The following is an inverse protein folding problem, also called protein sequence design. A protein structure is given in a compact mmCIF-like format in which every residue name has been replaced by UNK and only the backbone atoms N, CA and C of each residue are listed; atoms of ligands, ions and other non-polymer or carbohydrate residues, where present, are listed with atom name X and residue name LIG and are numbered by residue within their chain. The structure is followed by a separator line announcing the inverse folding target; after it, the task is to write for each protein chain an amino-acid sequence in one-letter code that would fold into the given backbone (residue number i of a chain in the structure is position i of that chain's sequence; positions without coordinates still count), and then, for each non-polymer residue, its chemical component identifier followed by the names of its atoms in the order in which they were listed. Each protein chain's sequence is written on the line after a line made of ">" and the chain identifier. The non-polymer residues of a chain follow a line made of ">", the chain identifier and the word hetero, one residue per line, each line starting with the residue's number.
data_IF_025566965553
#
_entry.id   IF_025566965553
#
_cell.length_a   1.000
_cell.length_b   1.000
_cell.length_c   1.000
_cell.angle_alpha   90.00
_cell.angle_beta   90.00
_cell.angle_gamma   90.00
#
_symmetry.space_group_name_H-M   'P 1'
#
loop_
_entity.id
_entity.type
_entity.pdbx_description
1 polymer ?
#
# COMPACT_ATOMS: atom_id res chain seq x y z
N UNK A 1 7.09 -0.31 6.32
CA UNK A 1 7.32 -0.12 4.85
C UNK A 1 8.49 0.72 4.75
N UNK A 2 8.47 1.82 5.31
CA UNK A 2 9.50 3.31 5.02
C UNK A 2 11.09 2.18 5.62
N UNK A 3 11.31 2.15 6.25
CA UNK A 3 12.09 1.24 6.76
C UNK A 3 13.25 0.67 5.75
N UNK A 4 11.94 -0.50 5.41
CA UNK A 4 12.34 -1.46 4.39
C UNK A 4 13.25 -0.81 3.03
N UNK A 5 12.30 0.43 2.53
CA UNK A 5 12.77 0.98 1.49
C UNK A 5 14.28 2.37 1.77
N UNK A 6 14.44 2.56 2.94
CA UNK A 6 15.41 3.10 3.28
C UNK A 6 16.91 2.51 3.54
N UNK A 7 16.59 1.07 3.51
CA UNK A 7 17.95 0.52 3.49
C UNK A 7 17.25 -0.57 2.22
N UNK A 8 17.47 -0.25 1.35
CA UNK A 8 17.04 -0.97 -0.06
C UNK A 8 18.43 0.01 -0.63
N UNK A 9 18.39 -0.64 -2.08
CA UNK A 9 19.53 -0.04 -2.91
C UNK A 9 18.44 0.88 -4.05
N UNK A 10 16.87 1.02 -3.76
CA UNK A 10 16.44 2.07 -4.35
C UNK A 10 16.02 3.63 -3.37
N UNK A 11 16.71 3.01 -2.00
CA UNK A 11 16.70 4.39 -1.22
C UNK A 11 17.04 5.91 -1.96
N UNK A 12 16.34 6.68 -1.89
CA UNK A 12 16.59 8.54 -2.49
C UNK A 12 15.83 7.93 -4.03
N UNK A 13 15.47 7.10 -4.41
CA UNK A 13 14.23 6.84 -5.73
C UNK A 13 12.79 7.23 -5.48
N UNK A 14 12.09 7.36 -6.39
CA UNK A 14 10.19 7.93 -6.24
C UNK A 14 9.65 6.58 -5.02
N UNK A 15 9.48 7.05 -4.08
CA UNK A 15 8.62 5.73 -3.22
C UNK A 15 6.98 6.61 -2.49
N UNK A 16 6.40 5.72 -3.68
CA UNK A 16 4.72 5.74 -3.87
C UNK A 16 4.09 4.81 -2.50
N UNK A 17 3.56 5.88 -1.97
CA UNK A 17 2.64 5.13 -0.76
C UNK A 17 1.33 5.30 -0.70
N UNK A 18 -0.03 3.96 -1.17
CA UNK A 18 -0.93 4.19 -1.52
C UNK A 18 -1.83 3.28 -0.46
N UNK A 19 -3.16 3.49 0.11
CA UNK A 19 -3.92 3.11 1.35
C UNK A 19 -5.33 2.55 0.35
N UNK A 20 -5.37 1.41 0.06
CA UNK A 20 -6.39 0.83 -0.80
C UNK A 20 -7.71 0.84 -0.35
N UNK A 21 -8.02 1.45 1.21
CA UNK A 21 -9.08 1.55 1.40
C UNK A 21 -9.38 3.22 1.62
N UNK A 22 -8.38 3.93 1.00
CA UNK A 22 -8.79 5.22 1.55
C UNK A 22 -8.95 5.87 0.43
N UNK A 23 -8.99 5.45 -0.80
CA UNK A 23 -9.42 5.44 -2.15
C UNK A 23 -10.98 5.15 -1.86
N UNK A 24 -11.83 5.63 -2.86
CA UNK A 24 -13.15 5.10 -3.44
C UNK A 24 -12.39 3.75 -4.55
N UNK A 25 -13.89 2.77 -4.51
CA UNK A 25 -13.38 1.71 -4.95
C UNK A 25 -13.23 1.90 -6.98
N UNK A 26 -14.63 3.15 -7.21
CA UNK A 26 -14.54 3.46 -8.17
C UNK A 26 -12.80 4.29 -8.79
N UNK A 27 -12.38 5.06 -7.92
CA UNK A 27 -11.33 5.76 -8.23
C UNK A 27 -9.70 5.08 -8.33
N UNK A 28 -10.19 3.60 -7.42
CA UNK A 28 -8.87 3.31 -7.07
C UNK A 28 -7.85 2.94 -8.53
N UNK A 29 -8.56 2.43 -9.45
CA UNK A 29 -7.83 1.62 -10.54
C UNK A 29 -7.20 3.06 -11.29
N UNK A 30 -8.01 3.92 -10.97
CA UNK A 30 -7.79 5.38 -12.19
C UNK A 30 -6.23 5.77 -11.54
N UNK A 31 -6.38 5.75 -10.25
CA UNK A 31 -5.40 6.19 -9.21
C UNK A 31 -4.24 5.69 -9.73
N UNK A 32 -4.01 3.96 -9.56
CA UNK A 32 -2.87 3.17 -9.68
C UNK A 32 -2.07 3.38 -10.93
N UNK A 33 -3.50 3.20 -11.99
CA UNK A 33 -2.74 2.79 -13.67
C UNK A 33 -3.00 3.96 -14.08
N UNK A 34 -3.74 5.18 -13.65
CA UNK A 34 -3.86 6.39 -14.02
C UNK A 34 -5.06 5.94 -15.68
N UNK A 35 -5.71 6.93 -16.32
CA UNK A 35 -6.62 7.27 -16.93
C UNK A 35 -6.20 8.50 -18.45
N UNK A 36 -7.32 7.62 -19.41
CA UNK A 36 -7.20 8.86 -20.82
C UNK A 36 -7.81 9.67 -20.47
N UNK A 37 -8.22 10.68 -21.41
CA UNK A 37 -8.96 11.69 -21.57
C UNK A 37 -10.85 10.83 -22.01
N UNK A 38 -11.69 10.95 -21.45
CA UNK A 38 -12.98 10.36 -21.59
C UNK A 38 -12.87 8.96 -21.25
N UNK A 39 -12.31 8.52 -20.47
CA UNK A 39 -12.22 7.03 -20.02
C UNK A 39 -13.80 6.99 -19.21
N UNK A 40 -14.07 7.67 -18.39
CA UNK A 40 -15.13 7.97 -17.03
C UNK A 40 -15.93 9.26 -17.45
N UNK A 41 -17.09 8.93 -16.65
CA UNK A 41 -17.74 10.48 -16.36
C UNK A 41 -17.00 11.48 -15.39
N UNK A 42 -16.53 12.54 -15.38
CA UNK A 42 -14.97 13.52 -14.94
C UNK A 42 -13.56 13.01 -15.74
N UNK A 43 -13.14 12.59 -16.55
CA UNK A 43 -12.05 12.07 -17.32
C UNK A 43 -11.83 13.38 -18.14
N UNK A 44 -11.59 14.36 -17.54
CA UNK A 44 -11.94 15.64 -18.43
C UNK A 44 -10.12 15.95 -18.99
N UNK A 45 -8.99 15.14 -18.28
CA UNK A 45 -8.07 14.91 -18.96
C UNK A 45 -7.34 14.08 -18.71
N UNK A 46 -6.28 13.55 -19.74
CA UNK A 46 -5.27 12.06 -19.06
C UNK A 46 -4.34 12.88 -18.05
N UNK A 47 -4.03 11.50 -16.91
CA UNK A 47 -3.79 11.77 -15.64
C UNK A 47 -2.61 10.32 -15.70
N UNK A 48 -1.51 10.61 -15.31
CA UNK A 48 -0.72 9.48 -15.14
C UNK A 48 -0.90 8.86 -13.97
N UNK A 49 -0.79 7.38 -13.72
CA UNK A 49 -1.21 6.26 -12.42
C UNK A 49 0.09 6.32 -11.69
N UNK A 50 -0.12 5.86 -10.26
CA UNK A 50 1.27 6.05 -9.21
C UNK A 50 2.29 4.96 -10.19
N UNK A 51 1.94 4.11 -10.76
CA UNK A 51 3.05 3.16 -11.29
C UNK A 51 3.92 3.47 -12.21
N UNK A 52 3.02 4.55 -12.94
CA UNK A 52 4.17 5.44 -13.28
C UNK A 52 5.36 6.19 -12.97
N UNK A 53 4.95 7.42 -12.29
CA UNK A 53 4.74 8.13 -10.99
C UNK A 53 6.17 6.95 -10.01
N UNK A 54 5.69 5.86 -9.72
CA UNK A 54 6.57 4.58 -9.26
C UNK A 54 7.47 4.83 -9.37
N UNK A 55 8.17 4.71 -11.35
CA UNK A 55 8.87 3.60 -12.22
C UNK A 55 10.35 4.37 -11.62
N UNK A 56 11.25 3.34 -11.84
CA UNK A 56 12.44 3.03 -11.34
C UNK A 56 12.90 3.05 -9.77
N UNK A 57 11.50 3.04 -8.91
CA UNK A 57 11.25 3.27 -7.17
C UNK A 57 10.66 2.53 -6.87
N UNK A 58 9.66 2.25 -5.57
CA UNK A 58 9.14 1.62 -4.92
C UNK A 58 7.78 2.23 -4.72
N UNK A 59 6.77 1.06 -4.75
CA UNK A 59 5.48 1.34 -4.05
C UNK A 59 5.43 0.41 -3.37
N UNK A 60 4.61 1.13 -2.04
CA UNK A 60 3.84 0.84 -0.97
C UNK A 60 2.08 0.65 -1.10
N UNK A 61 1.88 -0.64 -1.35
CA UNK A 61 0.49 -0.87 -1.16
C UNK A 61 -0.20 -1.28 0.07
N UNK A 62 -0.91 -0.52 0.87
CA UNK A 62 -1.24 -0.55 2.44
C UNK A 62 -2.59 -1.19 1.87
N UNK A 63 -3.29 -2.13 2.70
CA UNK A 63 -4.33 -2.97 2.81
C UNK A 63 -4.94 -3.42 1.45
N UNK A 64 -3.98 -4.16 0.88
CA UNK A 64 -3.93 -5.20 -0.29
C UNK A 64 -5.29 -5.81 -0.20
N UNK A 65 -5.13 -6.44 0.63
CA UNK A 65 -6.66 -7.38 1.15
C UNK A 65 -8.30 -6.51 0.98
N UNK A 66 -8.18 -5.32 0.68
CA UNK A 66 -9.35 -3.93 -0.07
C UNK A 66 -9.44 -4.10 -1.01
N UNK A 67 -8.38 -4.59 -2.17
CA UNK A 67 -8.63 -4.02 -3.43
C UNK A 67 -9.80 -4.86 -4.13
N UNK A 68 -10.38 -4.32 -4.82
CA UNK A 68 -11.53 -5.06 -5.98
C UNK A 68 -10.46 -5.61 -6.76
N UNK A 69 -11.20 -7.09 -6.75
CA UNK A 69 -11.03 -8.32 -8.26
C UNK A 69 -10.54 -8.07 -9.03
N UNK A 70 -11.14 -6.76 -9.69
CA UNK A 70 -10.62 -6.01 -11.07
C UNK A 70 -9.51 -6.13 -10.89
N UNK A 71 -8.91 -4.20 -10.01
CA UNK A 71 -7.45 -4.10 -9.97
C UNK A 71 -7.19 -5.06 -9.64
N UNK A 72 -7.33 -6.04 -8.71
CA UNK A 72 -6.55 -7.30 -8.52
C UNK A 72 -5.75 -7.96 -9.37
N UNK A 73 -6.66 -8.08 -10.49
CA UNK A 73 -6.10 -8.82 -12.26
C UNK A 73 -5.15 -8.02 -12.67
N UNK A 74 -5.64 -6.86 -12.64
CA UNK A 74 -4.15 -5.51 -13.21
C UNK A 74 -3.02 -5.44 -12.74
N UNK A 75 -3.68 -5.59 -11.38
CA UNK A 75 -1.99 -5.16 -10.66
C UNK A 75 -1.47 -7.01 -10.96
N UNK A 76 -1.90 -8.32 -10.97
CA UNK A 76 -1.17 -9.25 -11.35
C UNK A 76 0.12 -9.17 -12.88
N UNK A 77 -0.51 -8.65 -13.95
CA UNK A 77 0.04 -8.13 -14.98
C UNK A 77 1.19 -7.62 -14.72
N UNK A 78 0.76 -6.20 -13.68
CA UNK A 78 1.91 -5.37 -13.36
C UNK A 78 3.35 -6.20 -12.89
N UNK A 79 2.90 -6.91 -12.31
CA UNK A 79 4.23 -7.51 -11.14
C UNK A 79 4.76 -9.22 -12.30
N UNK A 80 4.13 -9.32 -13.39
CA UNK A 80 4.36 -10.43 -13.90
C UNK A 80 5.41 -9.66 -15.04
N UNK A 81 4.38 -8.97 -16.00
CA UNK A 81 4.62 -8.33 -17.36
C UNK A 81 5.59 -7.37 -17.21
N UNK A 82 5.25 -6.18 -16.07
CA UNK A 82 5.98 -4.83 -15.60
C UNK A 82 5.46 -4.03 -16.94
N UNK A 83 4.24 -4.49 -17.04
CA UNK A 83 3.97 -3.38 -17.92
C UNK A 83 2.32 -3.61 -18.03
N UNK A 84 1.34 -2.06 -18.27
CA UNK A 84 0.12 -1.84 -18.03
C UNK A 84 -0.73 -1.07 -18.91
N UNK A 85 -1.73 -1.16 -19.30
CA UNK A 85 -2.44 -0.10 -19.63
C UNK A 85 -3.27 0.99 -18.95
N UNK A 86 -3.49 1.82 -19.10
CA UNK A 86 -4.12 3.20 -18.43
C UNK A 86 -5.95 2.91 -18.60
N UNK A 87 -6.97 3.11 -18.13
CA UNK A 87 -7.95 2.61 -17.83
C UNK A 87 -8.56 4.02 -19.27
N UNK A 88 -9.23 2.91 -20.23
CA UNK A 88 -9.59 3.40 -21.57
C UNK A 88 -8.72 3.84 -22.34
N UNK A 89 -7.83 3.20 -22.46
CA UNK A 89 -5.85 3.48 -22.87
C UNK A 89 -6.07 1.97 -23.43
N UNK A 90 -5.17 1.97 -24.45
CA UNK A 90 -4.18 0.65 -25.28
C UNK A 90 -2.81 0.78 -25.33
N UNK A 91 -2.52 2.01 -24.65
CA UNK A 91 -1.03 1.97 -24.94
C UNK A 91 0.16 1.11 -23.75
N UNK A 92 0.44 -0.21 -24.10
CA UNK A 92 1.22 0.00 -23.42
C UNK A 92 2.69 0.35 -22.35
N UNK A 93 2.53 0.57 -21.09
CA UNK A 93 3.23 1.43 -20.31
C UNK A 93 3.93 0.17 -19.75
N UNK A 94 5.62 0.46 -19.81
CA UNK A 94 6.41 -0.05 -19.17
C UNK A 94 6.91 0.25 -17.77
N UNK A 95 7.15 -0.26 -16.64
CA UNK A 95 7.03 0.24 -15.29
C UNK A 95 8.31 -0.84 -14.78
N UNK A 96 9.46 -0.23 -14.09
CA UNK A 96 10.46 -1.04 -13.22
C UNK A 96 9.79 -0.52 -11.78
N UNK A 97 9.27 -1.29 -10.77
CA UNK A 97 8.58 -1.05 -9.81
C UNK A 97 9.23 -2.30 -8.81
N UNK A 98 9.75 -1.83 -7.56
CA UNK A 98 9.67 -2.61 -6.13
C UNK A 98 8.55 -2.81 -5.80
N UNK A 99 7.62 -3.72 -5.61
CA UNK A 99 6.29 -3.91 -4.30
C UNK A 99 7.11 -4.01 -3.15
N UNK A 100 6.44 -3.15 -1.93
CA UNK A 100 5.67 -3.64 -1.29
C UNK A 100 4.57 -3.55 -0.85
N UNK A 101 3.88 -4.79 -0.25
CA UNK A 101 2.18 -5.01 0.10
C UNK A 101 2.17 -5.36 1.90
N UNK A 102 1.15 -4.55 2.40
CA UNK A 102 0.36 -4.84 3.50
C UNK A 102 -0.83 -4.94 3.70
N UNK A 103 -1.65 -6.15 4.43
CA UNK A 103 -2.67 -6.00 5.02
C UNK A 103 -3.09 -6.41 6.36
N UNK A 104 -3.97 -5.86 7.07
CA UNK A 104 -4.55 -6.95 8.66
C UNK A 104 -5.44 -7.95 8.01
N UNK A 105 -5.82 -8.24 6.83
CA UNK A 105 -6.34 -9.10 6.85
C UNK A 105 -5.86 -10.50 6.52
N UNK A 106 -6.46 -11.98 6.64
CA UNK A 106 -6.20 -12.92 6.47
C UNK A 106 -6.69 -13.28 5.45
N UNK A 107 -5.49 -13.48 4.41
CA UNK A 107 -5.31 -13.14 2.52
C UNK A 107 -5.86 -14.95 2.03
N UNK A 108 -5.41 -16.03 3.28
CA UNK A 108 -5.61 -17.42 2.90
C UNK A 108 -7.65 -17.61 2.85
N UNK A 109 -8.18 -16.55 3.93
CA UNK A 109 -9.80 -16.75 4.18
C UNK A 109 -10.29 -16.20 3.59
N UNK A 110 -9.86 -14.97 2.75
CA UNK A 110 -10.64 -14.25 1.24
C UNK A 110 -10.24 -14.51 0.11
N UNK A 111 -9.30 -15.60 0.39
CA UNK A 111 -8.77 -16.33 -1.10
C UNK A 111 -10.47 -17.56 -1.13
N UNK A 112 -10.67 -18.18 0.07
CA UNK A 112 -11.77 -19.13 0.31
C UNK A 112 -13.05 -18.55 -0.12
N UNK A 113 -13.20 -17.22 0.35
CA UNK A 113 -14.54 -16.43 -0.11
C UNK A 113 -14.68 -16.06 -1.46
N UNK A 114 -13.38 -15.80 -2.13
CA UNK A 114 -13.41 -15.28 -3.82
C UNK A 114 -13.13 -13.83 -3.49
N UNK A 115 -12.88 -13.32 -2.69
CA UNK A 115 -12.75 -11.66 -2.20
C UNK A 115 -11.19 -11.39 -2.74
N UNK A 116 -10.51 -12.24 -2.92
CA UNK A 116 -8.53 -12.02 -3.04
C UNK A 116 -8.63 -13.29 -4.04
N UNK A 117 -7.56 -12.76 -4.66
CA UNK A 117 -6.88 -14.05 -5.94
C UNK A 117 -5.71 -14.87 -5.28
N UNK A 118 -6.11 -16.00 -5.70
CA UNK A 118 -4.96 -17.05 -5.53
C UNK A 118 -3.32 -16.89 -5.95
N UNK A 119 -3.57 -16.90 -7.43
CA UNK A 119 -2.33 -16.30 -8.50
C UNK A 119 -1.94 -14.70 -7.52
N UNK A 120 -2.73 -13.48 -7.60
CA UNK A 120 -1.75 -12.43 -7.08
C UNK A 120 -1.19 -12.74 -5.60
N UNK A 121 -1.80 -13.35 -4.89
CA UNK A 121 -1.28 -14.35 -3.53
C UNK A 121 0.14 -14.86 -3.19
N UNK A 122 0.10 -15.92 -4.10
CA UNK A 122 1.51 -16.20 -4.59
C UNK A 122 2.79 -15.43 -5.09
N UNK A 123 1.97 -14.32 -6.17
CA UNK A 123 3.72 -13.33 -6.59
C UNK A 123 3.25 -12.38 -5.66
N UNK A 124 2.88 -12.19 -4.46
CA UNK A 124 3.20 -11.18 -3.58
C UNK A 124 3.83 -11.76 -2.73
N UNK A 125 3.39 -13.55 -1.92
CA UNK A 125 4.10 -13.76 -1.03
C UNK A 125 5.32 -14.51 -1.43
N UNK A 126 6.08 -13.14 -1.44
CA UNK A 126 7.89 -14.22 -1.69
C UNK A 126 8.30 -14.03 -0.57
N UNK A 127 8.48 -12.69 -0.11
CA UNK A 127 8.84 -12.77 1.27
C UNK A 127 8.20 -12.03 2.03
N UNK A 128 7.01 -12.75 3.26
CA UNK A 128 6.53 -12.64 3.69
C UNK A 128 7.39 -11.87 5.68
N UNK A 129 6.58 -11.15 5.77
CA UNK A 129 7.40 -10.32 7.60
C UNK A 129 5.60 -10.06 8.19
N UNK A 130 5.61 -11.04 9.64
CA UNK A 130 4.55 -11.13 10.01
C UNK A 130 4.84 -10.02 11.33
N UNK A 131 4.03 -8.98 11.27
CA UNK A 131 4.42 -8.29 12.19
C UNK A 131 3.11 -8.40 13.75
N UNK A 132 3.77 -8.54 15.03
CA UNK A 132 2.77 -8.89 15.80
C UNK A 132 1.73 -7.42 16.22
N UNK A 133 0.81 -7.87 16.71
CA UNK A 133 -0.45 -6.54 17.33
C UNK A 133 0.59 -6.01 18.40
N UNK A 134 0.06 -5.02 18.48
CA UNK A 134 0.66 -4.31 19.68
C UNK A 134 0.75 -4.73 21.44
N UNK A 135 -0.58 -5.40 21.43
CA UNK A 135 -0.71 -5.90 22.51
C UNK A 135 0.07 -7.14 23.03
N UNK A 136 0.87 -7.60 21.93
CA UNK A 136 1.60 -8.69 22.14
C UNK A 136 3.13 -7.81 22.11
N UNK A 137 3.44 -6.95 22.24
CA UNK A 137 4.72 -6.07 22.40
C UNK A 137 4.47 -4.82 22.71
N UNK A 138 3.91 -5.07 24.60
CA UNK A 138 3.61 -4.09 25.01
C UNK A 138 4.57 -3.30 25.51
N UNK A 139 6.19 -3.23 25.38
CA UNK A 139 7.04 -2.59 25.50
C UNK A 139 7.55 -1.23 24.82
N UNK A 140 7.03 -1.69 23.46
CA UNK A 140 6.80 -0.89 22.65
C UNK A 140 6.04 0.59 22.54
N UNK A 141 4.74 0.14 23.45
CA UNK A 141 3.64 1.33 23.89
C UNK A 141 4.42 2.66 24.16
N UNK A 142 5.21 2.51 25.05
CA UNK A 142 5.59 3.71 25.85
C UNK A 142 6.92 4.44 24.62
N UNK A 143 7.41 3.50 23.92
CA UNK A 143 8.31 4.42 23.14
C UNK A 143 7.60 4.76 22.17
N UNK A 144 6.44 4.56 21.21
CA UNK A 144 5.33 5.05 20.48
C UNK A 144 4.48 6.03 21.12
N UNK A 145 4.26 5.64 22.18
CA UNK A 145 3.41 6.77 23.05
C UNK A 145 3.95 8.38 22.69
N UNK A 146 5.67 8.28 23.10
CA UNK A 146 6.23 9.36 23.73
C UNK A 146 6.95 9.95 22.27
N UNK A 147 7.21 9.26 21.21
CA UNK A 147 7.10 9.68 19.80
C UNK A 147 6.42 10.63 19.23
N UNK A 148 4.84 9.88 19.43
CA UNK A 148 4.05 10.80 18.71
C UNK A 148 3.71 12.03 20.32
N UNK A 149 3.87 12.03 21.18
CA UNK A 149 4.11 13.00 22.01
C UNK A 149 4.81 14.42 21.92
N UNK A 150 6.24 13.58 21.49
CA UNK A 150 6.75 15.24 21.09
C UNK A 150 7.27 15.34 19.74
N UNK A 151 6.09 15.03 18.32
CA UNK A 151 5.48 15.05 17.29
C UNK A 151 4.72 16.07 17.80
N UNK A 152 4.03 16.82 18.64
CA UNK A 152 2.96 17.63 18.95
C UNK A 152 4.03 19.45 18.57
N UNK A 153 2.79 20.02 18.44
CA UNK A 153 3.11 21.32 18.70
C UNK A 153 4.08 21.82 19.94
N UNK A 154 3.17 21.31 20.67
CA UNK A 154 3.75 21.91 22.21
C UNK A 154 4.10 20.38 22.44
N UNK A 155 5.10 19.84 22.45
CA UNK A 155 5.90 18.46 23.45
C UNK A 155 5.06 18.18 24.66
N UNK A 156 4.58 17.15 24.86
CA UNK A 156 4.03 16.43 26.36
C UNK A 156 4.60 15.68 26.83
N UNK A 157 4.85 14.85 28.15
CA UNK A 157 5.20 13.69 28.54
C UNK A 157 3.79 12.85 29.05
N UNK A 158 4.25 11.80 28.51
CA UNK A 158 2.88 11.18 29.82
C UNK A 158 3.76 10.55 30.87
N UNK A 159 2.67 11.14 32.11
CA UNK A 159 2.79 10.66 33.70
C UNK A 159 3.21 9.10 33.25
N UNK A 160 3.55 8.52 34.90
CA UNK A 160 3.75 7.14 35.14
C UNK A 160 2.43 6.64 35.22
N UNK A 161 1.19 7.12 35.94
CA UNK A 161 -0.20 6.75 35.88
C UNK A 161 -0.53 6.41 34.67
N UNK A 162 -0.55 7.46 33.45
CA UNK A 162 -1.15 7.16 32.38
C UNK A 162 -0.39 6.12 31.16
N UNK A 163 0.99 6.14 31.81
CA UNK A 163 1.76 4.81 30.86
C UNK A 163 1.27 3.59 31.98
N UNK A 164 0.82 3.57 32.91
CA UNK A 164 0.56 2.37 33.47
C UNK A 164 -0.81 1.83 32.87
N UNK A 165 -1.88 2.58 32.76
CA UNK A 165 -3.18 2.72 31.83
C UNK A 165 -3.06 1.80 30.41
N UNK A 166 -2.14 2.60 29.47
CA UNK A 166 -1.99 2.06 28.51
C UNK A 166 -0.95 1.40 28.62
N UNK A 167 -0.45 0.49 29.17
CA UNK A 167 -0.27 -1.05 29.04
C UNK A 167 -0.66 -1.86 29.83
N UNK A 168 -1.54 -1.68 30.51
CA UNK A 168 -2.86 -2.60 31.68
C UNK A 168 -3.44 -3.20 30.32
#
# INVERSE_FOLDING_TARGET
>A
ASSIYGHSLRKGRSFVKINCVAIPEGLLESELFGHEKGSFTGATGQKKGKFEIANGGTIFLDEIGDMPIATQAKLLRVLQEKEFERVGGTKQIRVDVRFIAATNKNLLKIIKEGSFREDLYFRLNVFSISVPALRERREDISIIANYFLESLPKPAKLSTSALQILIG
#
